data_IF_001524878912
#
_entry.id   IF_001524878912
#
_cell.length_a   1.000
_cell.length_b   1.000
_cell.length_c   1.000
_cell.angle_alpha   90.00
_cell.angle_beta   90.00
_cell.angle_gamma   90.00
#
_symmetry.space_group_name_H-M   'P 1'
#
loop_
_entity.id
_entity.type
_entity.pdbx_description
1 polymer ?
#
# COMPACT_ATOMS: atom_id res chain seq x y z
N UNK A 1 9.65 8.58 -10.56
CA UNK A 1 9.33 8.30 -12.46
C UNK A 1 7.54 9.16 -12.65
N UNK A 2 6.70 8.49 -11.79
CA UNK A 2 5.33 8.64 -11.82
C UNK A 2 5.25 10.03 -11.39
N UNK A 3 5.53 11.13 -10.60
CA UNK A 3 5.88 12.26 -10.11
C UNK A 3 6.11 13.58 -11.27
N UNK A 4 7.17 12.67 -12.11
CA UNK A 4 8.06 13.77 -12.92
C UNK A 4 6.77 13.40 -14.30
N UNK A 5 5.74 12.70 -14.18
CA UNK A 5 5.04 12.98 -15.89
C UNK A 5 3.78 13.17 -15.46
N UNK A 6 3.76 14.10 -14.06
CA UNK A 6 2.48 14.85 -14.00
C UNK A 6 1.59 14.09 -12.68
N UNK A 7 1.75 13.08 -12.65
CA UNK A 7 0.72 11.71 -11.94
C UNK A 7 0.86 12.72 -10.29
N UNK A 8 -0.31 12.87 -9.85
CA UNK A 8 -0.31 12.92 -8.35
C UNK A 8 -0.23 11.72 -7.59
N UNK A 9 1.05 11.54 -6.95
CA UNK A 9 1.42 9.63 -6.80
C UNK A 9 0.68 9.17 -5.00
N UNK A 10 0.24 8.97 -4.37
CA UNK A 10 0.15 8.27 -3.18
C UNK A 10 0.18 6.86 -2.97
N UNK A 11 1.40 6.81 -2.20
CA UNK A 11 1.62 5.20 -1.43
C UNK A 11 1.21 5.03 0.07
N UNK A 12 0.68 3.05 0.50
CA UNK A 12 0.72 3.06 1.56
C UNK A 12 0.83 1.42 1.57
N UNK A 13 1.57 1.61 2.69
CA UNK A 13 1.76 0.10 3.27
C UNK A 13 0.86 -1.02 3.12
N UNK A 14 0.82 -2.33 3.45
CA UNK A 14 -0.23 -3.05 3.33
C UNK A 14 -0.53 -3.19 5.10
N UNK A 15 0.29 -2.97 5.87
CA UNK A 15 -0.06 -3.10 7.13
C UNK A 15 -1.32 -2.04 7.57
N UNK A 16 -1.04 -0.79 6.92
CA UNK A 16 -2.19 0.27 7.36
C UNK A 16 -3.10 0.20 6.82
N UNK A 17 -3.54 -0.04 5.67
CA UNK A 17 -4.67 -0.69 4.62
C UNK A 17 -5.87 -1.57 6.39
N UNK A 18 -4.90 -2.59 6.83
CA UNK A 18 -5.25 -3.60 8.17
C UNK A 18 -5.86 -2.73 9.28
N UNK A 19 -4.95 -1.90 9.93
CA UNK A 19 -5.59 -0.86 11.15
C UNK A 19 -6.76 0.28 10.48
N UNK A 20 -6.73 0.59 8.92
CA UNK A 20 -8.01 1.69 8.81
C UNK A 20 -9.19 0.96 8.56
N UNK A 21 -9.21 -0.55 8.48
CA UNK A 21 -10.24 -1.70 9.29
C UNK A 21 -10.75 -2.31 10.18
N UNK A 22 -9.90 -1.45 10.88
CA UNK A 22 -10.05 -1.97 12.53
C UNK A 22 -9.49 -3.86 12.65
N UNK A 23 -8.50 -3.87 11.98
CA UNK A 23 -8.14 -5.58 11.72
C UNK A 23 -6.26 -5.63 11.87
N UNK A 24 -6.14 -6.74 12.72
CA UNK A 24 -4.89 -6.93 12.97
C UNK A 24 -4.08 -7.31 11.85
N UNK A 25 -3.06 -6.94 11.30
CA UNK A 25 -2.20 -7.75 10.09
C UNK A 25 -1.60 -9.18 10.57
N UNK A 26 -2.54 -10.03 9.96
CA UNK A 26 -1.80 -11.26 9.65
C UNK A 26 -0.07 -11.37 9.37
N UNK A 27 0.64 -11.87 10.68
CA UNK A 27 1.90 -11.66 10.27
C UNK A 27 2.38 -13.33 10.04
N UNK A 28 1.35 -14.17 10.59
CA UNK A 28 1.45 -15.46 9.88
C UNK A 28 0.78 -16.15 9.23
N UNK A 29 0.52 -15.65 8.25
CA UNK A 29 -0.83 -16.05 6.68
C UNK A 29 0.28 -16.60 5.61
N UNK A 30 -0.29 -17.63 4.34
CA UNK A 30 0.91 -18.18 3.88
C UNK A 30 1.06 -16.37 2.70
N UNK A 31 0.85 -15.46 2.70
CA UNK A 31 0.82 -14.20 2.02
C UNK A 31 2.16 -13.69 2.89
N UNK A 32 2.37 -13.51 3.73
CA UNK A 32 3.50 -13.05 4.65
C UNK A 32 4.93 -12.88 3.95
N UNK A 33 5.24 -13.81 2.70
CA UNK A 33 6.69 -13.24 1.86
C UNK A 33 5.85 -11.90 1.24
N UNK A 34 4.47 -11.59 1.28
CA UNK A 34 4.08 -10.10 0.87
C UNK A 34 3.97 -9.03 1.64
N UNK A 35 4.26 -9.14 2.74
CA UNK A 35 4.34 -8.22 3.83
C UNK A 35 5.03 -7.17 3.49
N UNK A 36 6.02 -6.90 2.88
CA UNK A 36 6.41 -5.52 2.47
C UNK A 36 5.87 -4.80 1.16
N UNK A 37 4.73 -5.49 0.60
CA UNK A 37 3.88 -4.74 -0.31
C UNK A 37 3.57 -3.24 0.00
N UNK A 38 3.65 -2.50 -0.79
CA UNK A 38 3.21 -1.06 -0.37
C UNK A 38 2.32 -0.95 -1.80
N UNK A 39 0.64 -0.50 -1.64
CA UNK A 39 -0.36 -0.17 -2.29
C UNK A 39 0.40 0.70 -3.16
N UNK A 40 0.38 1.86 -4.68
CA UNK A 40 0.64 2.89 -5.50
C UNK A 40 -0.29 3.30 -6.07
N UNK A 41 -1.16 4.33 -5.88
CA UNK A 41 -2.50 4.95 -6.22
C UNK A 41 -1.88 6.39 -7.20
N UNK A 42 -2.12 6.45 -7.98
CA UNK A 42 -1.60 7.34 -9.20
C UNK A 42 -2.97 8.42 -9.78
N UNK A 43 -2.92 9.58 -9.61
CA UNK A 43 -4.31 10.26 -10.45
C UNK A 43 -3.41 11.63 -11.30
N UNK A 44 -3.43 11.01 -12.54
CA UNK A 44 -3.70 12.32 -12.86
C UNK A 44 -3.69 13.73 -12.93
N UNK A 45 -3.07 15.25 -12.58
CA UNK A 45 -3.13 16.08 -12.52
C UNK A 45 -3.78 17.07 -13.67
#
# INVERSE_FOLDING_TARGET
YLTNRGWRVSSRPRRDYFADYGRAFPDDDPATPLRNIVTVSAVLA
#
